data_IF_328696149803
#
_entry.id   IF_328696149803
#
_cell.length_a   1.000
_cell.length_b   1.000
_cell.length_c   1.000
_cell.angle_alpha   90.00
_cell.angle_beta   90.00
_cell.angle_gamma   90.00
#
_symmetry.space_group_name_H-M   'P 1'
#
loop_
_entity.id
_entity.type
_entity.pdbx_description
1 polymer ?
#
# COMPACT_ATOMS: atom_id res chain seq x y z
N UNK A 1 -16.85 -1.41 -5.99
CA UNK A 1 -15.71 -2.29 -5.45
C UNK A 1 -15.15 -1.95 -6.58
N UNK A 2 -13.74 -1.69 -7.29
CA UNK A 2 -12.82 -2.04 -8.35
C UNK A 2 -11.80 -2.63 -7.65
N UNK A 3 -11.69 -3.53 -8.41
CA UNK A 3 -10.30 -4.52 -8.36
C UNK A 3 -9.04 -4.13 -9.37
N UNK A 4 -8.42 -4.48 -8.79
CA UNK A 4 -7.47 -3.66 -9.10
C UNK A 4 -5.83 -5.18 -9.37
N UNK A 5 -4.83 -4.96 -10.33
CA UNK A 5 -3.52 -5.44 -11.14
C UNK A 5 -2.79 -4.84 -10.04
N UNK A 6 -1.67 -5.39 -9.60
CA UNK A 6 -0.62 -5.07 -8.62
C UNK A 6 -0.01 -3.59 -9.30
N UNK A 7 0.32 -3.82 -10.42
CA UNK A 7 0.82 -2.56 -11.98
C UNK A 7 -0.80 -1.21 -10.97
N UNK A 8 -1.85 -1.83 -11.06
CA UNK A 8 -2.55 -1.01 -11.09
C UNK A 8 -2.84 -0.35 -9.69
N UNK A 9 -2.85 -0.83 -8.54
CA UNK A 9 -2.67 -0.80 -7.44
C UNK A 9 -1.57 -0.15 -6.45
N UNK A 10 -0.38 -0.39 -7.61
CA UNK A 10 1.32 0.55 -7.29
C UNK A 10 1.09 1.88 -7.65
N UNK A 11 0.09 2.48 -8.93
CA UNK A 11 0.18 3.89 -9.36
C UNK A 11 -0.92 4.39 -8.40
N UNK A 12 -1.95 3.53 -8.65
CA UNK A 12 -3.12 4.42 -7.57
C UNK A 12 -2.76 4.50 -6.36
N UNK A 13 -1.66 3.59 -5.65
CA UNK A 13 -1.19 3.97 -4.26
C UNK A 13 0.30 5.10 -4.43
N UNK A 14 0.67 5.29 -5.86
CA UNK A 14 2.13 6.05 -5.90
C UNK A 14 3.02 5.63 -5.65
N UNK A 15 3.15 4.49 -5.15
CA UNK A 15 4.34 3.83 -4.73
C UNK A 15 4.82 2.71 -5.81
N UNK A 16 5.71 1.61 -5.78
CA UNK A 16 6.18 1.10 -6.63
C UNK A 16 5.58 -0.47 -6.47
N UNK A 17 5.54 -1.19 -7.79
CA UNK A 17 5.06 -2.88 -7.31
C UNK A 17 5.96 -3.68 -6.49
N UNK A 18 7.42 -3.28 -5.91
CA UNK A 18 7.87 -3.70 -5.19
C UNK A 18 7.20 -3.67 -3.67
N UNK A 19 6.64 -2.45 -3.13
CA UNK A 19 6.13 -1.92 -2.17
C UNK A 19 5.03 -2.60 -1.74
N UNK A 20 3.68 -2.70 -3.31
CA UNK A 20 2.79 -3.48 -3.00
C UNK A 20 2.59 -4.98 -2.27
N UNK A 21 4.09 -5.68 -2.89
CA UNK A 21 4.41 -6.79 -2.97
C UNK A 21 5.09 -7.12 -1.29
N UNK A 22 5.83 -6.16 -0.94
CA UNK A 22 6.13 -6.14 0.68
C UNK A 22 4.83 -5.66 1.30
N UNK A 23 3.51 -5.33 0.53
CA UNK A 23 2.71 -4.91 2.43
C UNK A 23 1.63 -6.09 2.06
N UNK A 24 1.80 -6.75 1.05
CA UNK A 24 1.02 -8.22 0.62
C UNK A 24 1.54 -8.88 1.67
N UNK A 25 2.97 -9.49 1.23
CA UNK A 25 3.91 -10.35 2.27
C UNK A 25 3.73 -9.87 3.64
N UNK A 26 3.59 -8.93 4.10
CA UNK A 26 3.90 -8.75 5.46
C UNK A 26 2.45 -8.63 6.13
N UNK A 27 1.55 -9.10 5.32
CA UNK A 27 0.01 -9.25 5.88
C UNK A 27 -1.12 -8.04 5.81
N UNK A 28 -0.64 -6.93 5.36
CA UNK A 28 -1.06 -5.49 5.94
C UNK A 28 -2.15 -5.02 4.58
N UNK A 29 -1.63 -5.24 3.61
CA UNK A 29 -2.44 -5.27 1.83
C UNK A 29 -3.37 -6.60 1.82
N UNK A 30 -4.44 -6.80 1.81
CA UNK A 30 -5.24 -8.46 1.17
C UNK A 30 -4.52 -8.36 -0.15
N UNK A 31 -4.74 -9.58 -0.41
CA UNK A 31 -5.04 -9.67 -2.12
C UNK A 31 -6.37 -11.01 -2.28
N UNK A 32 -7.25 -11.43 -3.83
CA UNK A 32 -7.30 -12.39 -4.02
C UNK A 32 -7.58 -12.37 -5.89
N UNK A 33 -6.92 -13.52 -5.71
CA UNK A 33 -6.07 -13.83 -6.73
C UNK A 33 -5.35 -13.23 -7.58
N UNK A 34 -4.76 -12.49 -7.22
CA UNK A 34 -3.95 -11.29 -7.85
C UNK A 34 -4.23 -10.41 -7.76
N UNK A 35 -5.34 -9.77 -7.36
CA UNK A 35 -6.30 -8.89 -7.54
C UNK A 35 -6.12 -7.75 -5.91
N UNK A 36 -6.34 -6.37 -6.61
CA UNK A 36 -6.06 -5.55 -4.68
C UNK A 36 -7.15 -5.18 -4.73
N UNK A 37 -8.21 -5.11 -3.80
CA UNK A 37 -9.44 -3.77 -3.82
C UNK A 37 -8.63 -2.26 -3.80
N UNK A 38 -9.31 -1.71 -4.33
CA UNK A 38 -9.04 -0.21 -4.39
C UNK A 38 -8.92 0.08 -3.26
N UNK A 39 -10.31 0.84 -2.52
CA UNK A 39 -9.85 0.61 -1.55
C UNK A 39 -9.37 0.59 -0.19
N UNK A 40 -8.55 -0.60 0.05
CA UNK A 40 -8.05 -1.50 0.87
C UNK A 40 -6.75 -0.73 0.51
N UNK A 41 -6.04 -1.01 -0.94
CA UNK A 41 -5.26 0.00 -1.45
C UNK A 41 -4.72 1.38 -0.71
N UNK A 42 -5.48 2.20 -0.92
CA UNK A 42 -5.94 3.48 -0.48
C UNK A 42 -5.66 3.68 1.04
N UNK A 43 -6.56 3.06 1.66
CA UNK A 43 -6.57 2.75 3.36
C UNK A 43 -4.97 2.03 3.87
N UNK A 44 -4.40 1.55 3.44
CA UNK A 44 -2.96 0.74 3.70
C UNK A 44 -1.95 1.77 3.39
N UNK A 45 -2.29 2.31 2.22
CA UNK A 45 -1.42 3.53 1.56
C UNK A 45 -1.61 4.38 3.16
N UNK A 46 -2.95 4.93 3.20
CA UNK A 46 -2.69 6.20 4.52
C UNK A 46 -2.04 5.65 6.13
N UNK A 47 -2.28 4.40 6.43
CA UNK A 47 -1.50 3.60 7.43
C UNK A 47 -0.40 3.73 7.29
N UNK A 48 0.07 3.16 6.23
CA UNK A 48 1.77 3.31 5.51
C UNK A 48 2.69 4.61 5.66
N UNK A 49 1.55 5.51 5.20
CA UNK A 49 2.19 6.67 5.27
C UNK A 49 2.22 7.50 6.28
N UNK A 50 1.04 7.71 7.16
CA UNK A 50 1.35 7.61 8.75
C UNK A 50 2.66 7.48 9.48
N UNK A 51 2.62 5.95 9.18
CA UNK A 51 3.48 4.89 9.87
C UNK A 51 5.35 5.94 9.70
N UNK A 52 5.47 6.13 8.44
CA UNK A 52 6.78 6.97 7.70
C UNK A 52 6.68 8.23 8.32
N UNK A 53 5.45 8.86 8.42
CA UNK A 53 5.42 10.50 8.94
C UNK A 53 6.59 10.50 10.45
N UNK A 54 5.73 9.63 11.17
CA UNK A 54 6.01 9.59 12.91
C UNK A 54 7.52 9.28 13.50
N UNK A 55 8.44 8.66 11.96
CA UNK A 55 9.92 7.89 11.59
C UNK A 55 10.89 9.62 12.05
N UNK A 56 10.71 10.69 11.89
CA UNK A 56 11.22 11.80 11.89
C UNK A 56 11.41 12.20 12.66
N UNK A 57 12.22 11.88 13.79
CA UNK A 57 12.82 13.02 14.70
C UNK A 57 13.15 14.18 14.19
N UNK A 58 12.85 15.31 15.27
CA UNK A 58 12.96 16.31 14.67
C UNK A 58 14.72 16.62 15.20
N UNK A 59 15.60 17.14 14.44
CA UNK A 59 16.65 17.71 14.58
C UNK A 59 16.35 18.68 16.00
N UNK A 60 17.52 18.33 17.09
CA UNK A 60 16.95 19.32 18.53
C UNK A 60 18.32 20.17 17.99
#
# INVERSE_FOLDING_TARGET
MRWLTQAQAAKRAGVSDRTIRRWVAAGELQERYGLHSEDEVINTEKRMRARRGRRRPKPV
#
